data_IF_570704612126
#
_entry.id   IF_570704612126
#
_cell.length_a   1.000
_cell.length_b   1.000
_cell.length_c   1.000
_cell.angle_alpha   90.00
_cell.angle_beta   90.00
_cell.angle_gamma   90.00
#
_symmetry.space_group_name_H-M   'P 1'
#
loop_
_entity.id
_entity.type
_entity.pdbx_description
1 polymer ?
#
# COMPACT_ATOMS: atom_id res chain seq x y z
N UNK A 1 13.32 -5.88 -5.74
CA UNK A 1 13.96 -6.58 -6.89
C UNK A 1 14.64 -6.39 -7.20
N UNK A 2 15.22 -4.81 -8.01
CA UNK A 2 16.39 -4.48 -8.59
C UNK A 2 17.94 -4.06 -7.77
N UNK A 3 17.46 -4.20 -6.16
CA UNK A 3 18.78 -3.78 -5.64
C UNK A 3 19.19 -4.91 -4.55
N UNK A 4 18.43 -6.35 -5.20
CA UNK A 4 18.73 -7.25 -4.54
C UNK A 4 20.47 -8.01 -4.85
N UNK A 5 21.15 -8.69 -3.77
CA UNK A 5 22.25 -9.24 -4.35
C UNK A 5 22.07 -10.03 -5.66
N UNK A 6 23.31 -9.86 -6.32
CA UNK A 6 23.56 -10.93 -7.14
C UNK A 6 23.35 -12.37 -6.97
N UNK A 7 23.63 -12.97 -5.79
CA UNK A 7 23.18 -14.10 -5.27
C UNK A 7 22.00 -14.03 -4.28
N UNK A 8 21.07 -13.44 -4.17
CA UNK A 8 19.62 -13.61 -3.92
C UNK A 8 18.81 -13.37 -5.06
N UNK A 9 19.29 -12.78 -6.60
CA UNK A 9 18.94 -12.77 -7.70
C UNK A 9 19.04 -13.71 -8.58
N UNK A 10 20.18 -14.38 -8.38
CA UNK A 10 20.21 -16.06 -9.01
C UNK A 10 19.66 -17.43 -8.33
N UNK A 11 18.95 -17.04 -7.04
CA UNK A 11 17.75 -17.70 -6.21
C UNK A 11 16.46 -17.45 -6.59
N UNK A 12 15.90 -16.55 -7.41
CA UNK A 12 15.00 -16.40 -8.26
C UNK A 12 13.94 -15.84 -6.43
N UNK A 13 12.85 -15.00 -6.91
CA UNK A 13 11.89 -14.59 -6.12
C UNK A 13 10.80 -15.05 -5.79
N UNK A 14 10.15 -14.54 -4.82
CA UNK A 14 8.65 -15.22 -4.46
C UNK A 14 7.98 -13.85 -3.39
N UNK A 15 6.40 -13.76 -3.74
CA UNK A 15 5.88 -12.75 -3.08
C UNK A 15 4.58 -12.99 -2.82
N UNK A 16 3.69 -12.66 -2.07
CA UNK A 16 2.45 -13.19 -1.87
C UNK A 16 1.52 -11.91 -1.95
N UNK A 17 0.83 -11.71 -2.79
CA UNK A 17 0.02 -10.53 -3.18
C UNK A 17 -1.35 -10.75 -4.45
N UNK A 18 -2.35 -10.04 -4.36
CA UNK A 18 -3.07 -10.27 -5.36
C UNK A 18 -3.62 -8.63 -6.15
N UNK A 19 -2.83 -7.48 -5.80
CA UNK A 19 -2.73 -6.48 -6.27
C UNK A 19 -1.21 -6.01 -6.80
N UNK A 20 -1.20 -4.54 -6.56
CA UNK A 20 -0.18 -3.74 -7.31
C UNK A 20 1.11 -4.76 -7.25
N UNK A 21 1.91 -4.83 -5.91
CA UNK A 21 2.63 -5.80 -5.50
C UNK A 21 3.07 -6.93 -5.73
N UNK A 22 1.93 -7.73 -6.58
CA UNK A 22 2.18 -8.58 -6.99
C UNK A 22 2.59 -8.63 -8.72
N UNK A 23 1.95 -7.90 -8.99
CA UNK A 23 1.84 -6.49 -10.63
C UNK A 23 3.70 -5.99 -10.37
N UNK A 24 4.20 -5.40 -9.69
CA UNK A 24 5.50 -4.82 -9.53
C UNK A 24 6.62 -5.99 -9.15
N UNK A 25 6.31 -6.97 -8.82
CA UNK A 25 7.17 -8.39 -8.43
C UNK A 25 7.48 -8.89 -9.83
N UNK A 26 6.43 -9.26 -10.68
CA UNK A 26 6.12 -9.81 -11.87
C UNK A 26 6.80 -9.08 -12.73
N UNK A 27 6.62 -7.72 -13.03
CA UNK A 27 6.71 -7.02 -13.99
C UNK A 27 8.85 -6.56 -13.95
N UNK A 28 9.19 -6.37 -12.31
CA UNK A 28 10.51 -6.14 -12.28
C UNK A 28 11.43 -7.56 -12.51
N UNK A 29 10.87 -8.76 -11.94
CA UNK A 29 11.98 -9.52 -12.54
C UNK A 29 11.81 -10.60 -13.37
N UNK A 30 10.69 -10.14 -14.00
CA UNK A 30 10.69 -10.33 -15.18
C UNK A 30 11.76 -9.57 -16.55
N UNK A 31 11.71 -8.20 -16.33
CA UNK A 31 12.23 -7.26 -16.82
C UNK A 31 14.23 -7.62 -16.57
N UNK A 32 14.04 -8.14 -15.56
CA UNK A 32 15.56 -9.00 -14.83
C UNK A 32 16.00 -9.69 -14.92
N UNK A 33 14.86 -10.95 -15.57
CA UNK A 33 15.34 -11.63 -16.33
C UNK A 33 15.52 -13.03 -15.22
N UNK A 34 14.43 -12.76 -14.07
CA UNK A 34 14.90 -13.91 -13.02
C UNK A 34 13.91 -14.39 -12.82
N UNK A 35 13.79 -15.35 -12.29
CA UNK A 35 13.09 -16.73 -11.94
C UNK A 35 12.05 -15.66 -10.59
N UNK A 36 10.32 -15.78 -10.87
CA UNK A 36 9.57 -15.61 -9.96
C UNK A 36 8.37 -16.43 -9.79
N UNK A 37 7.71 -16.41 -8.31
CA UNK A 37 6.61 -16.53 -8.00
C UNK A 37 5.77 -15.93 -7.39
N UNK A 38 4.40 -15.90 -7.90
CA UNK A 38 3.61 -14.85 -7.66
C UNK A 38 2.77 -16.29 -6.73
N UNK A 39 2.54 -15.84 -5.30
CA UNK A 39 1.11 -16.66 -4.91
C UNK A 39 0.02 -15.83 -4.32
N UNK A 40 -1.30 -15.90 -4.67
CA UNK A 40 -2.12 -15.76 -4.55
C UNK A 40 -3.30 -16.29 -4.08
N UNK A 41 -4.30 -16.01 -3.62
CA UNK A 41 -5.58 -16.81 -3.24
C UNK A 41 -6.29 -17.62 -3.66
N UNK A 42 -7.04 -18.10 -4.20
CA UNK A 42 -7.65 -18.91 -4.71
C UNK A 42 -8.99 -18.15 -5.31
N UNK A 43 -9.37 -17.58 -4.19
CA UNK A 43 -10.45 -16.50 -4.48
C UNK A 43 -9.89 -15.68 -5.33
N UNK A 44 -8.63 -14.98 -5.67
CA UNK A 44 -8.55 -13.80 -6.54
C UNK A 44 -8.90 -13.62 -7.87
N UNK A 45 -9.85 -12.69 -8.22
CA UNK A 45 -10.42 -12.40 -9.64
C UNK A 45 -9.59 -12.49 -10.76
N UNK A 46 -9.89 -13.44 -11.85
CA UNK A 46 -9.66 -14.14 -13.20
C UNK A 46 -8.88 -12.64 -13.71
N UNK A 47 -9.53 -11.30 -13.47
CA UNK A 47 -8.65 -10.36 -14.09
C UNK A 47 -7.07 -9.80 -13.65
N UNK A 48 -7.45 -9.65 -12.06
CA UNK A 48 -5.95 -9.66 -11.48
C UNK A 48 -4.84 -10.47 -11.86
N UNK A 49 -5.85 -11.93 -11.95
CA UNK A 49 -4.36 -13.50 -12.15
C UNK A 49 -3.84 -12.98 -13.56
N UNK A 50 -4.49 -12.28 -14.69
CA UNK A 50 -4.48 -12.34 -16.44
C UNK A 50 -3.61 -11.31 -15.90
N UNK A 51 -3.34 -9.80 -15.49
CA UNK A 51 -2.25 -8.66 -15.23
C UNK A 51 -1.38 -9.09 -14.95
N UNK A 52 -0.89 -10.12 -13.90
CA UNK A 52 0.02 -10.47 -13.45
C UNK A 52 0.52 -11.69 -14.16
N UNK A 53 0.02 -12.52 -15.36
CA UNK A 53 0.73 -13.19 -15.71
C UNK A 53 0.92 -12.53 -16.87
N UNK A 54 0.48 -11.54 -17.55
CA UNK A 54 0.71 -10.58 -18.74
C UNK A 54 2.38 -9.95 -18.35
N UNK A 55 2.33 -9.64 -17.07
CA UNK A 55 4.15 -9.44 -16.63
C UNK A 55 4.71 -9.68 -16.66
N UNK A 56 4.45 -11.17 -16.90
CA UNK A 56 5.46 -12.77 -17.06
C UNK A 56 5.32 -13.08 -15.13
N UNK A 57 4.62 -12.66 -14.74
CA UNK A 57 4.49 -13.62 -13.40
C UNK A 57 4.13 -15.15 -13.51
N UNK A 58 5.12 -16.18 -12.72
CA UNK A 58 4.61 -17.26 -12.67
C UNK A 58 3.81 -17.30 -11.12
N UNK A 59 2.12 -17.46 -11.92
CA UNK A 59 1.03 -17.23 -10.53
C UNK A 59 1.13 -19.02 -10.13
N UNK A 60 1.27 -18.94 -8.39
CA UNK A 60 0.40 -19.78 -7.90
C UNK A 60 -0.80 -20.21 -7.21
N UNK A 61 -1.90 -20.29 -7.13
CA UNK A 61 -2.98 -19.52 -6.82
C UNK A 61 -3.02 -20.45 -5.50
N UNK A 62 -3.02 -20.48 -4.23
CA UNK A 62 -2.85 -20.90 -2.90
C UNK A 62 -3.75 -20.45 -1.71
N UNK A 63 -4.42 -21.48 -1.02
CA UNK A 63 -5.13 -20.66 0.17
C UNK A 63 -6.24 -20.04 0.25
N UNK A 64 -7.43 -19.64 0.50
CA UNK A 64 -8.70 -18.74 0.32
C UNK A 64 -8.13 -17.50 0.67
N UNK A 65 -7.12 -17.23 1.01
CA UNK A 65 -7.26 -16.18 2.30
C UNK A 65 -5.61 -15.45 1.82
N UNK A 66 -5.40 -14.08 2.02
CA UNK A 66 -4.02 -13.81 2.18
C UNK A 66 -3.32 -14.44 3.16
N UNK A 67 -3.30 -14.56 4.22
CA UNK A 67 -2.41 -14.96 5.68
C UNK A 67 -1.99 -16.23 5.01
N UNK A 68 -2.96 -17.35 4.10
CA UNK A 68 -2.90 -18.18 4.03
C UNK A 68 -1.79 -18.44 2.80
N UNK A 69 -2.01 -17.29 1.93
CA UNK A 69 -0.80 -17.15 0.70
C UNK A 69 0.09 -17.05 1.16
N UNK A 70 0.70 -16.46 2.08
CA UNK A 70 1.54 -15.47 2.41
C UNK A 70 2.42 -16.43 3.27
N UNK A 71 2.38 -17.37 4.24
CA UNK A 71 2.63 -18.45 4.68
C UNK A 71 3.04 -19.13 3.57
N UNK A 72 2.27 -19.87 2.82
CA UNK A 72 2.53 -20.97 2.19
C UNK A 72 3.91 -19.86 1.10
N UNK A 73 4.06 -18.82 0.70
CA UNK A 73 5.37 -18.60 0.15
C UNK A 73 6.47 -18.23 0.70
N UNK A 74 6.19 -17.70 2.36
CA UNK A 74 7.34 -17.78 3.21
C UNK A 74 7.77 -19.20 3.68
N UNK A 75 6.80 -20.27 3.73
CA UNK A 75 7.48 -21.53 3.75
C UNK A 75 8.15 -22.03 2.36
N UNK A 76 8.07 -21.61 1.20
CA UNK A 76 8.42 -22.35 -0.24
C UNK A 76 9.77 -21.61 -0.42
N UNK A 77 9.68 -20.30 0.11
CA UNK A 77 10.78 -19.68 -0.30
C UNK A 77 11.92 -19.89 0.88
N UNK A 78 11.62 -20.65 1.99
CA UNK A 78 12.70 -21.26 2.77
C UNK A 78 13.14 -22.28 2.09
N UNK A 79 11.91 -23.24 1.43
CA UNK A 79 12.12 -24.81 1.22
C UNK A 79 13.54 -24.99 -0.44
N UNK A 80 12.75 -23.87 -0.87
CA UNK A 80 13.15 -23.86 -2.90
C UNK A 80 14.51 -22.82 -2.83
N UNK A 81 14.78 -22.42 -1.64
CA UNK A 81 15.64 -20.85 -1.49
C UNK A 81 15.75 -19.82 -2.22
N UNK A 82 14.18 -19.37 -2.29
CA UNK A 82 14.16 -18.44 -2.98
C UNK A 82 14.01 -17.01 -1.89
N UNK A 83 14.40 -15.41 -2.98
CA UNK A 83 14.40 -14.54 -1.69
C UNK A 83 12.92 -13.90 -2.02
N UNK A 84 12.39 -13.91 -0.71
CA UNK A 84 11.21 -13.72 -0.20
C UNK A 84 10.82 -11.70 -0.57
N UNK A 85 10.03 -11.39 -1.55
CA UNK A 85 9.77 -9.80 -1.22
C UNK A 85 8.44 -9.31 -0.54
N UNK A 86 9.01 -9.24 0.44
CA UNK A 86 7.67 -8.30 1.41
C UNK A 86 6.90 -7.25 0.78
N UNK A 87 5.50 -7.39 1.14
CA UNK A 87 4.84 -6.30 0.47
C UNK A 87 4.68 -5.18 0.67
N UNK A 88 5.08 -4.64 2.15
CA UNK A 88 5.03 -3.60 2.70
C UNK A 88 6.05 -3.21 4.12
N UNK A 89 6.48 -4.10 4.21
CA UNK A 89 7.29 -4.13 5.82
C UNK A 89 8.96 -4.43 5.23
N UNK A 90 9.49 -3.70 4.49
CA UNK A 90 10.65 -3.68 3.66
C UNK A 90 11.06 -2.27 3.79
N UNK A 91 12.58 -1.83 3.83
CA UNK A 91 12.92 -0.59 3.46
C UNK A 91 12.79 -0.43 2.04
N UNK A 92 13.51 -1.46 1.41
CA UNK A 92 13.41 -0.86 -0.54
C UNK A 92 12.48 -0.87 -0.98
N UNK A 93 11.18 -2.03 -0.50
CA UNK A 93 9.83 -1.50 -1.28
C UNK A 93 9.16 -0.57 -0.78
N UNK A 94 9.41 0.15 0.72
CA UNK A 94 8.74 1.39 1.21
C UNK A 94 9.94 2.23 0.14
N UNK A 95 10.92 2.49 -0.23
CA UNK A 95 11.80 3.63 -0.45
C UNK A 95 11.18 3.45 -1.93
N UNK A 96 10.94 2.47 -2.69
CA UNK A 96 10.03 2.63 -3.92
C UNK A 96 9.49 3.39 -3.82
N UNK A 97 8.20 3.14 -2.95
CA UNK A 97 6.86 3.82 -2.60
C UNK A 97 7.24 5.18 -2.68
N UNK A 98 8.10 5.80 -2.08
CA UNK A 98 8.87 7.30 -1.99
C UNK A 98 8.79 7.51 -3.64
N UNK A 99 8.77 7.34 -4.78
CA UNK A 99 9.44 7.64 -6.16
C UNK A 99 7.38 8.35 -6.24
N UNK A 100 6.69 7.79 -5.83
CA UNK A 100 5.67 8.10 -6.13
C UNK A 100 5.40 10.02 -5.84
N UNK A 101 5.88 10.12 -4.36
CA UNK A 101 5.71 11.45 -3.93
C UNK A 101 6.97 12.24 -5.07
N UNK A 102 7.68 11.42 -5.00
CA UNK A 102 8.85 12.35 -6.21
C UNK A 102 8.43 12.98 -6.89
N UNK A 103 7.12 11.79 -7.75
CA UNK A 103 6.64 12.34 -9.15
C UNK A 103 5.85 13.94 -9.31
N UNK A 104 5.10 13.48 -7.52
CA UNK A 104 4.01 14.23 -7.36
C UNK A 104 4.81 15.83 -7.25
N UNK A 105 5.37 15.92 -6.30
CA UNK A 105 6.47 17.39 -6.22
C UNK A 105 6.69 17.78 -7.84
N UNK A 106 7.41 16.86 -8.60
CA UNK A 106 7.55 17.03 -9.56
C UNK A 106 5.97 18.10 -10.52
N UNK A 107 5.15 17.58 -10.69
CA UNK A 107 3.95 17.47 -11.07
C UNK A 107 3.23 19.07 -10.52
N UNK A 108 3.19 18.88 -9.13
CA UNK A 108 2.51 20.00 -8.28
C UNK A 108 3.00 20.48 -7.06
N UNK A 109 4.09 21.45 -7.49
CA UNK A 109 4.63 22.46 -6.43
C UNK A 109 3.79 22.91 -5.23
N UNK A 110 2.62 23.03 -5.25
CA UNK A 110 1.68 24.05 -4.87
C UNK A 110 0.46 23.17 -3.86
N UNK A 111 0.91 21.72 -3.47
CA UNK A 111 0.56 20.96 -3.04
C UNK A 111 0.26 21.02 -1.23
N UNK A 112 -0.85 20.89 -0.71
CA UNK A 112 -1.17 21.43 0.52
C UNK A 112 -1.31 20.26 1.13
N UNK A 113 -1.62 18.93 0.49
CA UNK A 113 -2.46 17.91 1.26
C UNK A 113 -1.74 16.83 0.29
N UNK A 114 -1.69 15.76 0.85
CA UNK A 114 -1.74 14.54 0.20
C UNK A 114 -2.01 13.51 0.84
N UNK A 115 -3.46 12.72 0.02
CA UNK A 115 -4.24 11.47 0.89
C UNK A 115 -3.78 10.32 0.50
N UNK A 116 -3.60 9.48 1.65
CA UNK A 116 -3.04 7.95 1.04
C UNK A 116 -3.58 6.55 1.50
N UNK A 117 -4.41 5.99 1.01
CA UNK A 117 -5.03 4.87 1.17
C UNK A 117 -4.13 3.65 1.93
N UNK A 118 -3.97 3.70 3.07
CA UNK A 118 -3.88 2.54 4.09
C UNK A 118 -4.02 0.87 4.21
N UNK A 119 -2.86 0.64 4.13
CA UNK A 119 -3.38 -0.84 4.22
C UNK A 119 -1.89 -1.47 5.49
N UNK A 120 -1.07 -2.11 4.88
CA UNK A 120 0.36 -2.50 5.48
C UNK A 120 1.15 -1.26 6.03
N UNK A 121 0.72 -0.64 5.61
CA UNK A 121 1.55 0.82 5.66
C UNK A 121 2.70 1.16 4.78
N UNK A 122 3.12 0.13 3.85
CA UNK A 122 4.02 0.36 2.89
C UNK A 122 4.33 1.71 2.15
N UNK A 123 2.97 2.39 1.47
CA UNK A 123 2.58 3.44 0.64
C UNK A 123 2.39 4.54 1.17
N UNK A 124 2.38 4.63 2.62
CA UNK A 124 2.11 6.44 3.30
C UNK A 124 3.67 6.11 3.57
N UNK A 125 4.35 4.82 4.23
CA UNK A 125 5.74 5.26 4.82
C UNK A 125 6.37 5.68 3.69
N UNK A 126 6.94 5.50 2.28
CA UNK A 126 7.38 6.24 1.60
C UNK A 126 7.13 7.25 1.08
N UNK A 127 5.61 7.73 0.47
CA UNK A 127 5.18 9.05 0.22
C UNK A 127 5.72 10.24 1.43
N UNK A 128 5.45 9.72 2.37
CA UNK A 128 5.37 10.24 4.01
C UNK A 128 7.06 10.54 4.48
N UNK A 129 7.75 9.55 4.34
CA UNK A 129 9.38 9.88 4.39
C UNK A 129 9.66 11.05 3.26
N UNK A 130 9.42 10.87 2.10
CA UNK A 130 9.90 11.22 0.47
C UNK A 130 9.48 12.90 1.37
N UNK A 131 8.07 13.36 1.61
CA UNK A 131 7.65 14.70 1.32
C UNK A 131 8.01 15.56 2.67
N UNK A 132 8.46 14.33 3.61
CA UNK A 132 8.93 14.92 5.08
C UNK A 132 9.97 15.65 5.01
N UNK A 133 11.03 15.58 4.44
CA UNK A 133 12.44 15.92 3.39
C UNK A 133 12.26 16.95 3.07
N UNK A 134 11.42 16.49 1.66
CA UNK A 134 11.34 17.20 0.65
C UNK A 134 10.65 18.89 0.67
N UNK A 135 9.22 18.67 0.94
CA UNK A 135 7.82 19.51 1.20
C UNK A 135 7.63 19.12 2.62
N UNK A 136 8.25 19.23 3.76
CA UNK A 136 7.48 19.59 5.05
C UNK A 136 6.35 20.20 5.22
N UNK A 137 6.35 21.11 4.21
CA UNK A 137 4.70 21.96 4.59
C UNK A 137 3.90 21.07 4.22
N UNK A 138 4.02 20.02 3.16
CA UNK A 138 2.61 19.29 3.05
C UNK A 138 2.31 18.56 4.06
N UNK A 139 0.73 18.25 4.20
CA UNK A 139 0.39 17.06 5.10
C UNK A 139 -0.02 15.85 4.50
N UNK A 140 0.67 14.40 5.04
CA UNK A 140 0.26 13.60 4.52
C UNK A 140 -0.77 12.71 5.76
N UNK A 141 -2.31 12.83 4.82
CA UNK A 141 -3.57 12.12 5.74
C UNK A 141 -3.42 10.55 5.45
N UNK A 142 -3.68 10.11 6.10
CA UNK A 142 -3.90 8.78 6.76
C UNK A 142 -5.31 8.24 5.90
N UNK A 143 -5.74 7.51 5.14
CA UNK A 143 -6.65 7.32 5.16
C UNK A 143 -7.07 5.35 5.43
N UNK A 144 -8.15 5.22 6.11
CA UNK A 144 -8.24 3.58 6.03
C UNK A 144 -9.68 3.12 6.23
N UNK A 145 -9.84 1.82 6.11
CA UNK A 145 -11.69 1.41 5.72
C UNK A 145 -11.52 1.39 7.32
N UNK A 146 -12.82 1.72 8.01
CA UNK A 146 -13.50 1.38 9.41
C UNK A 146 -13.04 -0.12 9.73
N UNK A 147 -13.52 -1.15 8.41
CA UNK A 147 -13.12 -2.29 8.85
C UNK A 147 -12.16 -3.22 8.78
N UNK A 148 -10.57 -2.13 8.23
CA UNK A 148 -9.38 -2.34 8.45
C UNK A 148 -8.19 -1.45 8.65
N UNK A 149 -8.73 -0.67 10.29
CA UNK A 149 -7.93 0.65 10.39
C UNK A 149 -6.95 0.08 11.56
N UNK A 150 -6.00 -0.57 10.87
CA UNK A 150 -5.08 -0.55 11.92
C UNK A 150 -3.61 0.29 12.27
N UNK A 151 -3.44 1.28 11.42
CA UNK A 151 -2.47 2.31 11.70
C UNK A 151 -3.14 3.25 12.81
N UNK A 152 -4.57 3.63 12.33
CA UNK A 152 -5.14 4.28 13.37
C UNK A 152 -5.28 3.46 15.14
N UNK A 153 -5.05 2.37 15.15
CA UNK A 153 -5.04 2.12 16.29
C UNK A 153 -3.42 2.26 16.33
N UNK A 154 -2.59 1.37 15.98
CA UNK A 154 -1.08 1.67 16.11
C UNK A 154 -0.99 3.08 16.99
N UNK A 155 -2.00 4.09 16.55
CA UNK A 155 -1.41 5.14 16.31
C UNK A 155 -2.04 6.24 17.63
N UNK A 156 -3.31 5.40 17.83
CA UNK A 156 -3.84 5.66 18.94
C UNK A 156 -3.53 5.14 20.62
N UNK A 157 -3.33 3.61 20.15
CA UNK A 157 -2.70 3.26 21.48
C UNK A 157 -0.94 2.98 21.56
N UNK A 158 -0.31 3.30 20.69
CA UNK A 158 1.46 3.47 20.67
C UNK A 158 1.86 2.09 20.17
N UNK A 159 1.16 1.17 19.81
CA UNK A 159 1.06 -0.31 19.57
C UNK A 159 0.68 -0.74 18.36
N UNK A 160 1.20 -1.89 17.61
CA UNK A 160 0.72 -2.46 16.60
C UNK A 160 0.27 -3.36 17.24
N UNK A 161 -1.03 -3.40 16.80
CA UNK A 161 -2.72 -4.19 17.14
C UNK A 161 -2.74 -5.05 15.93
N UNK A 162 -2.83 -6.80 16.36
CA UNK A 162 -3.66 -6.88 15.29
C UNK A 162 -4.83 -7.07 15.36
N UNK A 163 -5.91 -6.87 14.09
CA UNK A 163 -7.15 -7.04 14.21
C UNK A 163 -7.96 -8.09 14.03
N UNK A 164 -8.91 -8.40 14.88
CA UNK A 164 -9.15 -10.17 15.56
C UNK A 164 -10.15 -10.37 13.75
N UNK A 165 -10.28 -9.25 13.05
CA UNK A 165 -11.28 -9.45 11.79
C UNK A 165 -10.92 -7.56 10.67
N UNK A 166 -10.68 -8.45 9.80
CA UNK A 166 -11.22 -7.48 8.40
C UNK A 166 -11.87 -7.38 7.26
N UNK A 167 -12.46 -6.21 7.11
CA UNK A 167 -13.46 -6.23 6.10
C UNK A 167 -12.78 -6.28 5.34
N UNK A 168 -13.49 -7.30 3.86
CA UNK A 168 -12.42 -7.56 2.42
C UNK A 168 -13.73 -6.68 1.36
N UNK A 169 -14.14 -5.57 1.37
CA UNK A 169 -14.99 -5.02 1.10
C UNK A 169 -13.56 -4.15 -0.13
N UNK A 170 -12.84 -3.45 0.72
CA UNK A 170 -11.33 -3.03 0.27
C UNK A 170 -10.27 -3.46 0.05
N UNK A 171 -10.53 -4.54 -0.88
CA UNK A 171 -9.56 -5.88 -0.40
C UNK A 171 -8.06 -5.22 -0.37
N UNK A 172 -7.95 -4.52 -1.30
CA UNK A 172 -6.41 -4.16 -1.79
C UNK A 172 -5.47 -3.03 -0.42
N UNK A 173 -6.10 -2.99 0.91
CA UNK A 173 -5.64 -2.42 1.79
C UNK A 173 -6.27 -3.54 3.16
N UNK A 174 -7.18 -4.27 2.56
CA UNK A 174 -7.62 -5.35 3.82
C UNK A 174 -6.34 -6.03 4.48
N UNK A 175 -5.77 -5.41 5.40
CA UNK A 175 -4.58 -5.96 6.29
C UNK A 175 -4.88 -5.99 7.60
N UNK A 176 -4.66 -6.77 8.59
CA UNK A 176 -5.15 -6.78 9.73
C UNK A 176 -4.00 -6.65 10.54
N UNK A 177 -2.99 -6.09 10.01
CA UNK A 177 -1.66 -5.50 10.85
C UNK A 177 -0.94 -4.39 10.60
N UNK A 178 -0.59 -3.62 10.56
CA UNK A 178 0.43 -2.13 10.18
C UNK A 178 1.89 -3.10 10.74
N UNK A 179 2.58 -2.89 9.45
CA UNK A 179 4.02 -3.56 9.50
C UNK A 179 5.37 -2.45 10.32
N UNK A 180 6.18 -3.35 10.98
CA UNK A 180 7.17 -2.74 12.16
C UNK A 180 7.54 -1.08 11.36
N UNK A 181 8.29 -1.77 10.11
CA UNK A 181 8.79 -0.43 9.87
C UNK A 181 7.81 1.13 9.42
N UNK A 182 6.57 0.67 8.65
CA UNK A 182 5.46 1.65 8.73
C UNK A 182 5.29 2.39 9.54
N UNK A 183 5.11 1.49 11.02
CA UNK A 183 4.88 1.99 12.26
C UNK A 183 6.16 3.21 13.13
N UNK A 184 6.72 2.68 12.51
CA UNK A 184 8.31 3.63 13.28
C UNK A 184 8.03 4.88 11.80
N UNK A 185 8.02 4.79 10.71
CA UNK A 185 7.91 5.82 9.66
C UNK A 185 6.92 6.82 9.95
N UNK A 186 6.08 6.45 10.02
CA UNK A 186 4.82 7.42 10.10
C UNK A 186 4.89 8.35 11.36
N UNK A 187 5.43 7.64 12.62
CA UNK A 187 5.84 8.53 13.75
C UNK A 187 7.11 9.60 13.07
N UNK A 188 7.96 9.42 12.59
CA UNK A 188 9.00 9.92 12.81
C UNK A 188 8.78 11.64 12.70
N UNK A 189 9.83 12.47 12.87
CA UNK A 189 9.54 13.96 12.39
C UNK A 189 9.78 14.41 11.63
N UNK A 190 9.01 15.60 10.66
CA UNK A 190 9.41 15.89 10.02
C UNK A 190 10.99 16.77 9.45
N UNK A 191 11.30 17.05 8.77
CA UNK A 191 12.92 17.59 8.69
C UNK A 191 13.12 18.99 9.07
N UNK A 192 11.80 19.97 9.13
CA UNK A 192 12.06 21.16 9.89
C UNK A 192 11.01 21.04 11.46
N UNK A 193 11.13 19.89 12.11
CA UNK A 193 10.32 19.63 13.29
C UNK A 193 9.21 20.12 13.62
N UNK A 194 8.38 20.43 12.17
CA UNK A 194 6.76 21.00 12.63
C UNK A 194 5.31 20.02 13.11
N UNK A 195 6.02 18.08 13.21
CA UNK A 195 5.23 17.75 13.42
C UNK A 195 5.73 15.82 12.32
N UNK A 196 4.99 15.13 12.97
CA UNK A 196 5.43 13.87 12.05
C UNK A 196 4.89 13.91 10.57
N UNK A 197 5.77 12.71 10.20
CA UNK A 197 5.53 13.07 8.59
C UNK A 197 3.94 12.33 8.43
N UNK A 198 3.42 11.61 8.95
CA UNK A 198 2.01 10.93 8.66
C UNK A 198 1.22 12.45 9.95
N UNK A 199 0.27 12.65 9.40
CA UNK A 199 -0.50 13.21 10.38
C UNK A 199 -1.48 12.29 10.99
N UNK A 200 -1.36 13.00 12.41
CA UNK A 200 -2.04 11.60 13.44
C UNK A 200 -3.49 11.46 13.46
N UNK A 201 -4.06 12.47 12.62
CA UNK A 201 -6.08 12.48 12.36
C UNK A 201 -5.89 11.18 11.28
N UNK A 202 -5.89 10.34 11.56
CA UNK A 202 -6.10 8.96 10.25
C UNK A 202 -7.84 8.74 10.36
N UNK A 203 -7.94 9.64 8.81
CA UNK A 203 -9.02 9.65 8.50
C UNK A 203 -9.92 7.91 8.31
N UNK A 204 -11.16 7.55 8.43
CA UNK A 204 -11.48 6.27 8.31
C UNK A 204 -13.06 6.91 7.72
N UNK A 205 -13.31 5.82 6.83
CA UNK A 205 -14.66 6.07 5.78
C UNK A 205 -15.21 4.41 5.67
N UNK A 206 -16.16 4.36 5.22
CA UNK A 206 -17.16 3.41 5.45
C UNK A 206 -17.18 2.72 4.39
N UNK A 207 -17.84 1.61 3.79
CA UNK A 207 -17.98 1.24 2.80
C UNK A 207 -18.47 1.85 1.68
N UNK A 208 -19.85 2.78 2.17
CA UNK A 208 -20.59 3.59 1.08
C UNK A 208 -20.06 4.48 0.91
N UNK A 209 -19.27 5.44 1.81
CA UNK A 209 -18.38 6.42 1.23
C UNK A 209 -16.81 6.01 0.27
N UNK A 210 -17.24 4.93 0.52
CA UNK A 210 -15.91 4.22 -1.00
C UNK A 210 -16.92 4.34 -1.75
N UNK A 211 -17.84 3.68 -2.03
CA UNK A 211 -18.77 3.72 -3.10
C UNK A 211 -19.15 4.60 -3.66
N UNK A 212 -19.46 5.85 -2.93
CA UNK A 212 -19.93 6.85 -3.43
C UNK A 212 -18.35 7.93 -4.63
N UNK A 213 -17.48 7.54 -4.07
CA UNK A 213 -16.34 8.43 -4.07
C UNK A 213 -15.70 6.85 -5.52
N UNK A 214 -15.91 6.01 -5.68
CA UNK A 214 -16.26 5.14 -6.88
C UNK A 214 -16.71 5.70 -8.09
N UNK A 215 -17.89 6.47 -7.68
CA UNK A 215 -18.95 6.74 -8.76
C UNK A 215 -18.68 8.28 -8.96
N UNK A 216 -18.10 9.25 -7.89
CA UNK A 216 -17.88 10.61 -8.08
C UNK A 216 -16.37 10.40 -9.24
N UNK A 217 -15.07 9.44 -9.20
CA UNK A 217 -14.38 9.46 -9.97
C UNK A 217 -14.22 9.08 -11.33
N UNK A 218 -15.77 8.26 -11.27
CA UNK A 218 -16.21 7.42 -12.69
C UNK A 218 -17.05 9.13 -13.08
N UNK A 219 -17.85 9.64 -12.35
CA UNK A 219 -18.55 10.73 -13.28
C UNK A 219 -17.05 11.75 -13.70
N UNK A 220 -17.01 11.90 -12.80
CA UNK A 220 -15.67 13.58 -13.36
C UNK A 220 -14.50 13.02 -14.24
N UNK A 221 -13.98 11.85 -14.04
CA UNK A 221 -13.16 11.31 -14.88
C UNK A 221 -12.93 10.52 -16.29
N UNK A 222 -14.39 9.58 -15.83
CA UNK A 222 -14.45 8.72 -16.84
C UNK A 222 -13.12 7.45 -16.89
N UNK A 223 -12.84 6.95 -15.44
CA UNK A 223 -12.13 6.22 -14.96
C UNK A 223 -12.90 5.63 -13.91
N UNK A 224 -12.36 4.01 -14.60
CA UNK A 224 -12.90 3.11 -13.14
C UNK A 224 -12.19 2.71 -12.17
N UNK A 225 -11.72 3.04 -11.38
CA UNK A 225 -10.83 2.64 -9.72
C UNK A 225 -11.62 1.64 -9.11
N UNK A 226 -10.51 0.72 -8.65
CA UNK A 226 -10.95 -0.48 -7.30
C UNK A 226 -11.23 0.41 -6.10
N UNK A 227 -11.65 -0.33 -5.36
CA UNK A 227 -12.23 0.39 -3.63
C UNK A 227 -11.21 0.81 -3.11
N UNK A 228 -10.07 0.38 -3.09
CA UNK A 228 -8.59 1.04 -2.58
C UNK A 228 -8.18 2.25 -3.14
N UNK A 229 -8.33 2.11 -4.73
CA UNK A 229 -8.13 3.56 -5.14
C UNK A 229 -9.20 4.87 -5.08
N UNK A 230 -10.33 4.25 -4.62
CA UNK A 230 -11.30 5.51 -4.49
C UNK A 230 -11.22 6.29 -2.19
N UNK A 231 -10.50 4.96 -2.02
CA UNK A 231 -10.64 4.97 -0.78
C UNK A 231 -10.08 6.60 -0.28
N UNK A 232 -8.85 7.07 -0.84
CA UNK A 232 -8.00 7.93 -0.40
C UNK A 232 -9.14 9.24 -1.19
N UNK A 233 -10.02 9.06 -2.28
CA UNK A 233 -10.58 9.84 -2.37
C UNK A 233 -12.36 10.41 -1.39
N UNK A 234 -12.85 9.32 -1.23
CA UNK A 234 -13.18 9.29 0.08
C UNK A 234 -13.10 10.05 1.45
N UNK A 235 -11.74 9.74 1.58
CA UNK A 235 -11.42 10.38 2.97
C UNK A 235 -10.73 11.83 2.88
N UNK A 236 -10.10 12.25 1.59
CA UNK A 236 -10.50 13.40 0.77
C UNK A 236 -11.74 14.62 0.99
N UNK A 237 -12.68 13.75 0.87
CA UNK A 237 -13.72 14.47 0.88
C UNK A 237 -14.27 14.90 2.40
N UNK A 238 -14.82 13.52 3.18
CA UNK A 238 -14.90 13.73 4.45
C UNK A 238 -13.65 14.79 5.46
N UNK A 239 -11.91 14.50 4.95
CA UNK A 239 -11.40 15.45 5.58
C UNK A 239 -11.84 17.13 5.56
N UNK A 240 -12.03 17.19 4.15
CA UNK A 240 -12.50 18.49 3.43
C UNK A 240 -13.64 19.14 4.14
N UNK A 241 -14.62 18.17 4.84
CA UNK A 241 -16.06 19.10 5.40
C UNK A 241 -15.92 19.23 6.46
N UNK A 242 -14.88 18.38 7.36
CA UNK A 242 -14.56 18.34 8.81
C UNK A 242 -13.51 19.30 9.27
N UNK A 243 -13.11 19.55 8.26
CA UNK A 243 -11.86 20.99 9.20
C UNK A 243 -12.12 22.39 7.71
N UNK A 244 -13.40 22.44 7.20
CA UNK A 244 -13.57 23.15 6.38
C UNK A 244 -13.34 24.21 5.38
N UNK A 245 -12.54 23.30 4.39
CA UNK A 245 -11.30 23.26 4.00
C UNK A 245 -11.92 23.79 2.28
N UNK A 246 -13.36 24.06 1.77
CA UNK A 246 -13.77 24.05 0.62
C UNK A 246 -13.42 25.46 -0.13
N UNK A 247 -12.52 25.17 -1.00
CA UNK A 247 -12.31 26.21 -2.09
C UNK A 247 -10.85 26.44 -2.03
N UNK A 248 -10.05 25.28 -1.19
CA UNK A 248 -8.27 25.34 -1.30
C UNK A 248 -7.69 24.34 -2.00
#
# INVERSE_FOLDING_TARGET
VSQLSEADKAKGVICASAGNHAQGVAFSASRLGLNNIIVMPTTTPDIKVSAVKSLGGNVVLYGDSFDESNRYAIERAQTDGLTFIPPYDDELVIAGQGTIAMELVQQWRKMEYVFVAVGGGGLISGVAAFLGEVAPHVKVVAVEPEEAACLKIALDTGERKRLPQVGLFVDGVAVAQLGEIPFDVCRMPKSDNSGPVVEPDVVTCSNDEVCAAIKDVYDETRTIVEPAGALAVAGMKKYIEDHNLQGK
#
